data_IF_214276216660
#
_entry.id   IF_214276216660
#
_cell.length_a   1.000
_cell.length_b   1.000
_cell.length_c   1.000
_cell.angle_alpha   90.00
_cell.angle_beta   90.00
_cell.angle_gamma   90.00
#
_symmetry.space_group_name_H-M   'P 1'
#
loop_
_entity.id
_entity.type
_entity.pdbx_description
1 polymer ?
#
# COMPACT_ATOMS: atom_id res chain seq x y z
N UNK A 1 18.74 -28.70 12.25
CA UNK A 1 20.01 -28.56 12.05
C UNK A 1 20.75 -29.06 12.76
N UNK A 2 21.24 -30.65 12.27
CA UNK A 2 22.45 -30.92 13.17
C UNK A 2 24.01 -30.44 12.93
N UNK A 3 24.75 -30.41 14.15
CA UNK A 3 25.86 -29.61 13.47
C UNK A 3 26.79 -30.46 12.73
N UNK A 4 26.80 -31.02 12.46
CA UNK A 4 27.42 -31.61 11.09
C UNK A 4 26.80 -31.50 9.92
N UNK A 5 25.64 -31.36 9.75
CA UNK A 5 25.18 -31.09 8.57
C UNK A 5 25.64 -29.48 8.18
N UNK A 6 25.62 -28.52 9.18
CA UNK A 6 26.15 -27.43 8.81
C UNK A 6 27.41 -27.53 8.63
N UNK A 7 28.58 -28.23 9.13
CA UNK A 7 30.07 -28.13 8.76
C UNK A 7 29.65 -28.29 7.51
N UNK A 8 29.10 -29.55 6.99
CA UNK A 8 29.32 -30.59 5.94
C UNK A 8 28.64 -29.21 4.76
N UNK A 9 27.72 -28.29 4.70
CA UNK A 9 27.07 -27.30 3.96
C UNK A 9 28.06 -26.06 3.78
N UNK A 10 28.75 -26.06 5.00
CA UNK A 10 29.82 -24.88 4.54
C UNK A 10 31.21 -25.52 3.73
N UNK A 11 31.37 -26.58 4.08
CA UNK A 11 32.83 -27.34 2.98
C UNK A 11 32.41 -27.13 2.08
N UNK A 12 30.97 -27.77 1.61
CA UNK A 12 30.79 -28.02 -0.04
C UNK A 12 30.34 -26.69 -0.40
N UNK A 13 29.63 -25.54 0.53
CA UNK A 13 29.72 -23.98 -0.51
C UNK A 13 31.40 -23.38 -0.42
N UNK A 14 32.24 -23.73 0.35
CA UNK A 14 33.48 -22.68 0.31
C UNK A 14 34.30 -23.58 -0.60
N UNK A 15 34.20 -24.83 -1.24
CA UNK A 15 34.48 -25.60 -2.50
C UNK A 15 34.17 -24.85 -3.61
N UNK A 16 32.91 -24.53 -3.88
CA UNK A 16 32.23 -23.76 -5.18
C UNK A 16 32.45 -22.42 -4.72
N UNK A 17 33.38 -21.72 -3.81
CA UNK A 17 33.15 -19.97 -3.76
C UNK A 17 31.99 -19.37 -3.14
N UNK A 18 31.05 -20.31 -2.39
CA UNK A 18 29.61 -19.96 -2.44
C UNK A 18 29.65 -19.98 -1.30
N UNK A 19 28.66 -18.83 -0.69
CA UNK A 19 28.37 -19.10 1.06
C UNK A 19 27.11 -20.10 0.84
N UNK A 20 27.01 -20.67 2.18
CA UNK A 20 26.02 -21.93 2.32
C UNK A 20 24.24 -20.85 2.39
N UNK A 21 24.08 -20.30 1.99
CA UNK A 21 23.21 -19.39 2.20
C UNK A 21 22.69 -19.55 0.30
N UNK A 22 23.48 -19.16 -0.13
CA UNK A 22 23.63 -19.01 -1.39
C UNK A 22 23.52 -20.69 -2.32
N UNK A 23 24.01 -20.97 -1.39
CA UNK A 23 23.95 -22.74 -2.21
C UNK A 23 22.54 -23.42 -2.02
N UNK A 24 22.35 -23.01 -0.54
CA UNK A 24 21.21 -23.44 -0.46
C UNK A 24 19.87 -22.91 -1.67
N UNK A 25 20.07 -21.61 -2.01
CA UNK A 25 19.09 -20.79 -2.77
C UNK A 25 19.07 -21.35 -3.50
N UNK A 26 20.45 -21.44 -4.39
CA UNK A 26 20.53 -22.34 -5.92
C UNK A 26 19.92 -23.52 -5.94
N UNK A 27 19.95 -24.48 -5.04
CA UNK A 27 19.41 -25.59 -4.93
C UNK A 27 18.13 -25.86 -4.80
N UNK A 28 17.46 -24.55 -4.10
CA UNK A 28 15.95 -24.08 -3.87
C UNK A 28 15.47 -23.96 -5.74
N UNK A 29 16.15 -22.70 -6.09
CA UNK A 29 16.03 -22.42 -7.36
C UNK A 29 16.24 -23.99 -8.48
N UNK A 30 16.69 -24.45 -8.25
CA UNK A 30 17.10 -25.92 -9.28
C UNK A 30 15.54 -26.51 -8.99
N UNK A 31 15.59 -27.14 -7.93
CA UNK A 31 14.20 -27.28 -7.00
C UNK A 31 13.03 -26.95 -7.93
N UNK A 32 13.05 -25.76 -8.14
CA UNK A 32 11.57 -25.11 -8.43
C UNK A 32 11.45 -25.21 -9.99
N UNK A 33 12.81 -25.17 -10.56
CA UNK A 33 12.83 -25.04 -11.98
C UNK A 33 12.66 -26.58 -12.51
N UNK A 34 12.87 -27.56 -11.74
CA UNK A 34 12.34 -28.94 -12.07
C UNK A 34 11.07 -29.23 -11.85
N UNK A 35 10.25 -29.00 -10.97
CA UNK A 35 9.26 -29.38 -10.84
C UNK A 35 8.38 -28.56 -11.40
N UNK A 36 8.85 -26.89 -12.01
CA UNK A 36 7.66 -26.08 -12.56
C UNK A 36 8.35 -26.73 -14.60
N UNK A 37 9.24 -27.29 -14.72
CA UNK A 37 9.68 -28.02 -16.38
C UNK A 37 8.24 -29.69 -15.88
N UNK A 38 8.60 -30.51 -14.88
CA UNK A 38 7.87 -31.39 -14.97
C UNK A 38 5.98 -31.24 -15.03
N UNK A 39 5.72 -29.79 -14.40
CA UNK A 39 4.09 -29.96 -14.49
C UNK A 39 4.32 -29.15 -15.39
N UNK A 40 4.89 -28.42 -16.66
CA UNK A 40 4.89 -28.05 -18.07
C UNK A 40 4.50 -29.11 -18.95
N UNK A 41 5.72 -30.21 -18.87
CA UNK A 41 5.33 -31.05 -19.57
C UNK A 41 3.89 -32.00 -19.29
N UNK A 42 3.46 -32.02 -18.08
CA UNK A 42 2.53 -32.73 -17.67
C UNK A 42 1.24 -31.64 -18.43
N UNK A 43 1.41 -30.19 -18.30
CA UNK A 43 0.45 -29.24 -18.77
C UNK A 43 0.80 -28.65 -20.01
N UNK A 44 0.56 -29.21 -20.91
CA UNK A 44 0.61 -28.77 -22.55
C UNK A 44 -0.05 -27.20 -22.50
N UNK A 45 -1.28 -27.04 -22.08
CA UNK A 45 -2.11 -25.97 -21.97
C UNK A 45 -1.51 -24.41 -21.31
N UNK A 46 -0.42 -24.99 -20.40
CA UNK A 46 0.20 -24.08 -19.54
C UNK A 46 1.66 -23.67 -20.46
N UNK A 47 2.20 -24.08 -20.97
CA UNK A 47 3.37 -23.66 -21.96
C UNK A 47 3.56 -22.16 -22.60
N UNK A 48 3.95 -21.23 -22.10
CA UNK A 48 4.38 -20.30 -22.56
C UNK A 48 4.38 -20.38 -23.58
N UNK A 49 3.46 -19.59 -24.22
CA UNK A 49 3.87 -19.45 -25.98
C UNK A 49 5.12 -19.01 -26.16
N UNK A 50 5.56 -20.03 -27.51
CA UNK A 50 7.06 -19.86 -27.88
C UNK A 50 7.27 -18.41 -28.85
N UNK A 51 5.99 -17.86 -29.11
CA UNK A 51 5.99 -16.20 -29.93
C UNK A 51 6.36 -15.12 -29.25
N UNK A 52 7.55 -14.61 -29.59
CA UNK A 52 8.27 -13.48 -28.99
C UNK A 52 7.19 -12.81 -28.83
N UNK A 53 7.48 -12.48 -27.42
CA UNK A 53 6.45 -11.58 -26.60
C UNK A 53 6.61 -9.92 -27.55
N UNK A 54 5.56 -9.79 -27.88
CA UNK A 54 5.20 -8.32 -28.89
C UNK A 54 5.69 -7.17 -28.19
N UNK A 55 7.04 -6.73 -28.88
CA UNK A 55 8.23 -5.89 -28.25
C UNK A 55 7.26 -4.67 -27.47
N UNK A 56 7.18 -5.09 -26.46
CA UNK A 56 6.69 -4.21 -25.41
C UNK A 56 6.09 -3.06 -26.16
N UNK A 57 4.82 -2.90 -26.79
CA UNK A 57 4.48 -1.22 -26.93
C UNK A 57 4.41 -0.78 -25.70
N UNK A 58 5.05 0.49 -25.56
CA UNK A 58 4.56 1.05 -24.14
C UNK A 58 3.21 1.16 -24.29
N UNK A 59 2.93 0.73 -22.79
CA UNK A 59 1.41 0.46 -22.66
C UNK A 59 0.74 1.95 -22.88
N UNK A 60 -0.53 2.27 -23.93
CA UNK A 60 -0.56 3.53 -23.92
C UNK A 60 -1.35 3.28 -22.86
N UNK A 61 -1.35 4.12 -22.17
CA UNK A 61 -1.64 4.51 -20.58
C UNK A 61 -2.43 4.85 -20.54
N UNK A 62 -3.88 4.15 -20.89
CA UNK A 62 -5.24 5.07 -20.65
C UNK A 62 -5.32 5.24 -19.10
N UNK A 63 -4.83 5.08 -17.86
CA UNK A 63 -4.47 5.39 -16.78
C UNK A 63 -4.25 6.64 -16.76
N UNK A 64 -2.68 6.77 -17.60
CA UNK A 64 -2.01 8.36 -17.82
C UNK A 64 -2.80 9.28 -18.10
N UNK A 65 -3.44 9.06 -19.06
CA UNK A 65 -4.82 9.56 -19.82
C UNK A 65 -5.87 10.10 -19.06
N UNK A 66 -6.24 8.85 -17.84
CA UNK A 66 -7.10 9.26 -17.18
C UNK A 66 -6.90 9.92 -15.68
N UNK A 67 -4.95 9.98 -15.34
CA UNK A 67 -4.72 10.93 -14.54
C UNK A 67 -4.68 12.41 -14.69
N UNK A 68 -4.20 12.59 -16.42
CA UNK A 68 -4.43 13.78 -16.72
C UNK A 68 -5.68 14.43 -17.07
N UNK A 69 -6.60 13.70 -17.45
CA UNK A 69 -7.98 14.51 -17.48
C UNK A 69 -8.40 14.31 -15.95
N UNK A 70 -8.14 13.41 -15.28
CA UNK A 70 -8.58 13.90 -13.89
C UNK A 70 -7.91 14.97 -12.89
N UNK A 71 -6.33 15.24 -13.36
CA UNK A 71 -5.84 16.51 -13.14
C UNK A 71 -6.46 18.12 -13.39
N UNK A 72 -7.06 17.59 -15.27
CA UNK A 72 -7.80 18.46 -15.80
C UNK A 72 -8.87 19.05 -15.43
N UNK A 73 -9.74 18.15 -14.92
CA UNK A 73 -11.43 18.43 -14.20
C UNK A 73 -11.36 18.85 -12.62
N UNK A 74 -10.24 18.41 -12.05
CA UNK A 74 -10.11 18.91 -10.91
C UNK A 74 -9.50 20.00 -10.69
N UNK A 75 -9.19 21.29 -11.72
CA UNK A 75 -8.66 21.95 -11.30
C UNK A 75 -7.06 22.52 -11.60
N UNK A 76 -6.66 23.01 -11.46
CA UNK A 76 -4.92 23.32 -11.18
C UNK A 76 -5.38 23.82 -9.89
N UNK A 77 -6.00 24.17 -9.14
CA UNK A 77 -6.60 25.45 -7.46
C UNK A 77 -6.25 23.49 -6.69
N UNK A 78 -5.07 23.66 -6.37
CA UNK A 78 -4.93 22.65 -5.02
C UNK A 78 -5.62 23.17 -4.10
N UNK A 79 -5.79 21.96 -2.49
CA UNK A 79 -6.35 22.67 -1.74
C UNK A 79 -6.74 23.73 -0.86
N UNK A 80 -7.38 24.72 -1.46
CA UNK A 80 -7.55 25.99 -0.61
C UNK A 80 -7.87 25.15 1.19
N UNK A 81 -7.08 25.19 1.86
CA UNK A 81 -7.58 25.00 3.71
C UNK A 81 -8.59 26.40 3.30
N UNK A 82 -9.74 26.04 4.29
CA UNK A 82 -10.90 26.76 4.79
C UNK A 82 -10.26 27.96 5.45
N UNK A 83 -10.05 28.86 5.16
CA UNK A 83 -9.82 30.38 6.25
C UNK A 83 -11.14 30.26 7.18
N UNK A 84 -11.22 29.65 8.52
CA UNK A 84 -12.31 30.05 8.70
C UNK A 84 -12.56 31.53 9.67
N UNK A 85 -14.35 32.20 9.02
CA UNK A 85 -13.76 33.39 10.01
C UNK A 85 -14.13 33.28 11.35
N UNK A 86 -12.77 33.75 11.83
CA UNK A 86 -12.93 33.49 13.17
C UNK A 86 -14.13 34.70 14.66
N UNK A 87 -14.81 35.65 13.57
CA UNK A 87 -15.62 36.47 14.11
C UNK A 87 -16.74 35.36 13.73
N UNK A 88 -17.19 34.90 12.52
CA UNK A 88 -18.42 33.92 12.50
C UNK A 88 -18.39 33.11 13.41
N UNK A 89 -17.33 32.56 13.43
CA UNK A 89 -17.47 31.75 14.17
C UNK A 89 -17.81 31.67 16.02
N UNK A 90 -17.23 32.44 16.62
CA UNK A 90 -17.41 33.11 17.30
C UNK A 90 -18.85 33.41 17.68
N UNK A 91 -19.57 33.74 16.31
CA UNK A 91 -21.23 34.17 16.91
C UNK A 91 -21.87 32.97 17.12
N UNK A 92 -21.32 32.18 16.08
CA UNK A 92 -22.17 30.57 16.18
C UNK A 92 -21.98 29.69 17.59
N UNK A 93 -20.51 30.34 18.16
CA UNK A 93 -20.70 29.69 19.44
C UNK A 93 -21.22 30.21 20.26
N UNK A 94 -21.16 31.69 20.63
CA UNK A 94 -22.55 32.79 21.26
C UNK A 94 -23.84 32.03 21.19
N UNK A 95 -24.29 31.67 20.19
CA UNK A 95 -25.63 31.14 19.61
C UNK A 95 -25.39 29.87 20.48
N UNK A 96 -25.32 28.71 19.90
CA UNK A 96 -25.04 27.46 20.78
C UNK A 96 -25.36 27.48 21.98
N UNK A 97 -24.23 27.89 23.03
CA UNK A 97 -24.63 28.23 24.36
C UNK A 97 -25.51 29.01 24.67
N UNK A 98 -25.95 29.83 24.31
CA UNK A 98 -27.57 30.29 24.28
C UNK A 98 -28.64 29.36 23.97
N UNK A 99 -28.67 28.17 23.29
CA UNK A 99 -29.44 27.29 22.92
C UNK A 99 -29.55 26.55 24.10
N UNK A 100 -28.52 25.47 24.58
CA UNK A 100 -27.86 24.89 25.38
C UNK A 100 -28.14 25.45 27.17
N UNK A 101 -28.49 26.54 27.05
CA UNK A 101 -28.80 27.19 28.42
C UNK A 101 -30.14 27.71 28.01
N UNK A 102 -30.70 27.77 27.53
CA UNK A 102 -32.28 27.51 27.21
C UNK A 102 -33.03 25.96 27.52
N UNK A 103 -31.97 24.79 27.14
CA UNK A 103 -33.04 23.98 27.43
C UNK A 103 -31.60 22.79 27.57
N UNK A 104 -31.29 22.76 29.22
CA UNK A 104 -30.06 22.04 29.24
C UNK A 104 -30.51 20.47 28.97
N UNK A 105 -31.41 20.39 29.25
CA UNK A 105 -31.67 18.86 29.42
C UNK A 105 -32.11 18.18 27.60
N UNK A 106 -32.67 18.81 27.17
CA UNK A 106 -32.15 18.05 25.29
C UNK A 106 -30.87 18.38 24.95
N UNK A 107 -30.25 19.58 25.20
CA UNK A 107 -28.83 19.85 24.29
C UNK A 107 -27.64 19.93 24.84
N UNK A 108 -27.89 19.78 25.84
CA UNK A 108 -26.49 19.26 26.39
C UNK A 108 -25.24 18.40 26.19
N UNK A 109 -26.15 17.21 25.59
CA UNK A 109 -25.56 15.54 25.23
C UNK A 109 -25.62 16.15 23.50
N UNK A 110 -25.58 17.01 23.20
CA UNK A 110 -25.55 17.44 21.48
C UNK A 110 -25.07 17.92 20.71
N UNK A 111 -24.44 19.48 21.90
CA UNK A 111 -24.15 20.58 21.72
C UNK A 111 -23.45 20.64 22.66
N UNK A 112 -22.15 19.87 22.85
CA UNK A 112 -20.94 20.69 24.13
C UNK A 112 -20.80 21.58 23.99
N UNK A 113 -20.59 21.81 25.66
CA UNK A 113 -20.25 23.66 25.79
C UNK A 113 -18.70 23.74 25.68
N UNK A 114 -17.82 22.68 25.96
CA UNK A 114 -16.57 22.43 26.14
C UNK A 114 -15.69 22.74 24.79
N UNK A 115 -14.60 22.54 24.27
CA UNK A 115 -13.65 22.62 23.66
C UNK A 115 -13.59 21.26 23.50
N UNK A 116 -14.26 20.26 22.44
CA UNK A 116 -13.79 19.23 21.31
C UNK A 116 -12.32 18.40 21.88
N UNK A 117 -12.05 17.97 23.04
CA UNK A 117 -10.67 17.25 23.46
C UNK A 117 -10.33 17.07 22.21
N UNK A 118 -9.74 17.70 21.04
CA UNK A 118 -8.77 16.71 20.39
C UNK A 118 -7.65 15.87 21.19
N UNK A 119 -7.90 14.47 20.37
CA UNK A 119 -6.51 13.55 20.96
C UNK A 119 -5.51 13.78 20.02
N UNK A 120 -5.13 15.38 20.40
CA UNK A 120 -3.40 15.53 19.95
C UNK A 120 -3.26 16.52 20.49
N UNK A 121 -3.09 16.52 21.50
CA UNK A 121 -1.43 17.37 22.40
C UNK A 121 -0.90 17.08 23.29
#
# INVERSE_FOLDING_TARGET
MNLIEKVRSGIAAALLGKTPDQLEEEQRQDAVKAAVGRFLESNPAWKPSAKPAPAVVPVKDSKQKAKQRIKKTLGQNGFTPHIVDEDALARARAKCREIVAADPAAYSFIIESAPIKGTND
#
